data_IF_884037534315
#
_entry.id   IF_884037534315
#
_cell.length_a   1.000
_cell.length_b   1.000
_cell.length_c   1.000
_cell.angle_alpha   90.00
_cell.angle_beta   90.00
_cell.angle_gamma   90.00
#
_symmetry.space_group_name_H-M   'P 1'
#
loop_
_entity.id
_entity.type
_entity.pdbx_description
1 polymer ?
#
# COMPACT_ATOMS: atom_id res chain seq x y z
N UNK A 1 -8.53 23.03 2.70
CA UNK A 1 -8.48 22.13 2.49
C UNK A 1 -6.72 21.32 2.73
N UNK A 2 -5.93 22.31 2.99
CA UNK A 2 -4.55 21.84 3.18
C UNK A 2 -4.63 21.45 4.58
N UNK A 3 -5.30 22.14 5.48
CA UNK A 3 -5.14 21.72 6.80
C UNK A 3 -5.64 20.07 7.03
N UNK A 4 -5.63 19.87 6.23
CA UNK A 4 -6.83 18.16 6.33
C UNK A 4 -5.75 16.72 6.07
N UNK A 5 -4.39 17.47 5.65
CA UNK A 5 -3.12 16.34 5.31
C UNK A 5 -2.13 16.77 5.96
N UNK A 6 -1.11 15.80 6.35
CA UNK A 6 0.28 15.60 6.85
C UNK A 6 0.91 16.30 5.77
N UNK A 7 1.89 17.84 5.67
CA UNK A 7 2.53 17.70 4.64
C UNK A 7 3.73 17.04 4.14
N UNK A 8 3.47 16.73 2.90
CA UNK A 8 4.70 15.27 2.77
C UNK A 8 6.02 16.54 2.45
N UNK A 9 6.82 15.40 3.13
CA UNK A 9 8.40 16.26 3.26
C UNK A 9 9.12 15.98 2.25
N UNK A 10 9.09 16.92 1.27
CA UNK A 10 10.21 16.92 0.10
C UNK A 10 11.54 17.27 -0.02
N UNK A 11 11.81 15.80 0.74
CA UNK A 11 13.42 15.92 1.18
C UNK A 11 14.77 15.02 -0.68
N UNK A 12 15.01 15.85 -1.35
CA UNK A 12 16.01 15.41 -1.68
C UNK A 12 16.15 14.44 -3.10
N UNK A 13 15.51 14.68 -4.24
CA UNK A 13 15.08 13.82 -5.32
C UNK A 13 16.46 14.61 -5.86
N UNK A 14 17.95 14.09 -5.70
CA UNK A 14 18.92 14.72 -6.27
C UNK A 14 18.88 14.07 -7.74
N UNK A 15 18.51 15.11 -8.70
CA UNK A 15 18.52 14.14 -9.94
C UNK A 15 20.26 14.04 -10.53
N UNK A 16 20.73 12.58 -9.88
CA UNK A 16 21.85 12.66 -10.61
C UNK A 16 21.97 11.10 -11.50
N UNK A 17 22.44 11.75 -12.78
CA UNK A 17 22.28 10.79 -13.99
C UNK A 17 21.13 9.76 -14.06
N UNK A 18 19.70 10.02 -15.16
CA UNK A 18 18.89 8.77 -14.99
C UNK A 18 18.89 8.62 -16.63
N UNK A 19 20.00 8.66 -17.12
CA UNK A 19 20.15 7.85 -18.39
C UNK A 19 20.65 6.72 -19.25
N UNK A 20 21.45 5.79 -17.93
CA UNK A 20 22.06 4.92 -18.09
C UNK A 20 21.77 3.40 -17.08
N UNK A 21 20.88 4.00 -16.12
CA UNK A 21 20.73 2.81 -15.05
C UNK A 21 19.09 2.45 -15.19
N UNK A 22 19.13 1.25 -15.56
CA UNK A 22 17.47 0.48 -15.31
C UNK A 22 17.09 0.77 -14.32
N UNK A 23 15.57 0.79 -14.39
CA UNK A 23 14.74 1.37 -13.36
C UNK A 23 14.22 0.51 -12.28
N UNK A 24 14.75 -0.92 -12.97
CA UNK A 24 14.93 -1.82 -11.60
C UNK A 24 15.64 -1.90 -10.88
N UNK A 25 17.11 -1.50 -11.67
CA UNK A 25 18.47 -1.45 -11.01
C UNK A 25 18.66 -0.47 -9.88
N UNK A 26 17.75 0.70 -10.18
CA UNK A 26 17.81 1.67 -9.45
C UNK A 26 16.79 1.50 -8.10
N UNK A 27 15.58 1.16 -8.35
CA UNK A 27 14.26 0.76 -7.09
C UNK A 27 15.42 -0.27 -6.15
N UNK A 28 16.16 -0.91 -7.32
CA UNK A 28 16.56 -2.53 -6.30
C UNK A 28 17.68 -1.62 -5.44
N UNK A 29 18.53 -0.34 -5.63
CA UNK A 29 19.58 -0.40 -4.64
C UNK A 29 18.64 0.59 -3.82
N UNK A 30 18.14 1.68 -3.67
CA UNK A 30 17.54 2.44 -2.94
C UNK A 30 16.87 0.90 -1.87
N UNK A 31 15.73 0.75 -2.50
CA UNK A 31 14.72 -1.00 -1.28
C UNK A 31 15.50 -1.36 -0.90
N UNK A 32 16.66 -1.90 -1.62
CA UNK A 32 17.41 -2.91 -0.39
C UNK A 32 17.08 -4.42 -1.06
N UNK A 33 17.78 -5.26 -0.03
CA UNK A 33 16.56 -6.46 -0.13
C UNK A 33 16.11 -7.15 0.78
N UNK A 34 15.29 -5.81 1.65
CA UNK A 34 14.20 -5.89 2.67
C UNK A 34 12.90 -6.70 1.91
N UNK A 35 12.62 -6.59 0.94
CA UNK A 35 11.38 -6.55 -0.16
C UNK A 35 11.41 -8.10 -0.68
N UNK A 36 12.62 -8.70 -1.39
CA UNK A 36 13.24 -9.96 -1.50
C UNK A 36 12.27 -11.08 -1.21
N UNK A 37 11.60 -12.01 -2.14
CA UNK A 37 11.23 -13.43 -1.46
C UNK A 37 11.47 -13.74 -2.76
N UNK A 38 11.62 -15.05 -1.96
CA UNK A 38 12.19 -17.09 -2.74
C UNK A 38 11.54 -16.65 -4.39
N UNK A 39 10.07 -16.58 -4.30
CA UNK A 39 9.32 -15.84 -5.56
C UNK A 39 9.42 -15.00 -6.47
N UNK A 40 10.39 -14.39 -6.05
CA UNK A 40 10.73 -12.98 -7.31
C UNK A 40 11.93 -13.20 -8.03
N UNK A 41 12.76 -14.43 -7.49
CA UNK A 41 13.61 -15.03 -8.27
C UNK A 41 13.26 -15.99 -9.05
N UNK A 42 12.31 -16.22 -9.07
CA UNK A 42 11.84 -17.38 -10.17
C UNK A 42 10.69 -16.00 -10.98
N UNK A 43 10.14 -15.33 -10.83
CA UNK A 43 9.71 -14.55 -11.81
C UNK A 43 11.04 -13.62 -12.38
N UNK A 44 11.55 -13.56 -11.63
CA UNK A 44 12.64 -12.80 -12.46
C UNK A 44 13.42 -13.53 -13.37
N UNK A 45 13.40 -14.60 -13.46
CA UNK A 45 14.24 -15.85 -14.13
C UNK A 45 13.37 -16.01 -15.17
N UNK A 46 12.59 -15.95 -15.51
CA UNK A 46 11.10 -16.09 -16.55
C UNK A 46 10.86 -14.79 -17.33
N UNK A 47 11.16 -13.62 -16.40
CA UNK A 47 10.71 -12.57 -17.13
C UNK A 47 12.11 -11.91 -17.91
N UNK A 48 13.29 -12.59 -17.93
CA UNK A 48 14.55 -12.60 -18.62
C UNK A 48 14.16 -13.20 -20.18
N UNK A 49 13.20 -14.34 -20.28
CA UNK A 49 12.98 -14.89 -21.75
C UNK A 49 11.85 -13.99 -22.51
N UNK A 50 10.55 -13.55 -21.84
CA UNK A 50 9.53 -12.59 -22.28
C UNK A 50 10.30 -11.23 -22.26
N UNK A 51 11.38 -10.49 -21.88
CA UNK A 51 12.28 -9.49 -22.29
C UNK A 51 13.07 -9.71 -23.62
N UNK A 52 13.42 -10.49 -23.85
CA UNK A 52 14.44 -10.55 -25.03
C UNK A 52 13.21 -10.90 -25.90
N UNK A 53 11.94 -11.58 -26.01
CA UNK A 53 11.02 -11.79 -26.88
C UNK A 53 10.67 -10.08 -26.97
N UNK A 54 10.48 -9.71 -26.58
CA UNK A 54 10.31 -8.38 -26.59
C UNK A 54 11.59 -7.58 -27.51
N UNK A 55 12.54 -7.34 -27.55
CA UNK A 55 13.70 -6.86 -28.00
C UNK A 55 13.75 -7.90 -29.42
N UNK A 56 12.83 -8.51 -29.25
CA UNK A 56 13.40 -9.00 -30.78
C UNK A 56 12.18 -8.71 -31.83
N UNK A 57 10.98 -8.19 -31.21
CA UNK A 57 10.09 -7.59 -31.64
C UNK A 57 9.87 -6.22 -32.23
N UNK A 58 10.95 -5.69 -31.47
CA UNK A 58 10.72 -4.07 -31.55
C UNK A 58 12.71 -3.89 -31.42
N UNK A 59 13.13 -3.64 -32.76
CA UNK A 59 14.60 -3.52 -32.94
C UNK A 59 15.02 -2.18 -32.09
N UNK A 60 16.33 -2.48 -31.20
CA UNK A 60 16.57 -1.36 -30.27
C UNK A 60 16.99 -0.05 -30.96
N UNK A 61 16.33 0.99 -30.94
CA UNK A 61 16.49 2.16 -31.64
C UNK A 61 17.97 2.75 -30.82
N UNK A 62 18.99 2.95 -31.56
CA UNK A 62 20.04 3.44 -30.65
C UNK A 62 19.54 4.83 -30.07
N UNK A 63 19.83 5.03 -28.42
CA UNK A 63 19.59 6.33 -28.11
C UNK A 63 20.68 7.22 -28.46
N UNK A 64 20.34 7.70 -29.88
CA UNK A 64 21.07 9.05 -29.25
C UNK A 64 20.51 9.96 -28.57
N UNK A 65 21.35 10.06 -27.73
CA UNK A 65 22.03 11.13 -26.48
C UNK A 65 21.75 12.66 -27.21
N UNK A 66 20.87 13.56 -26.76
CA UNK A 66 20.50 14.90 -26.45
C UNK A 66 21.67 15.68 -27.23
N UNK A 67 21.07 15.75 -29.08
CA UNK A 67 21.62 16.70 -29.23
C UNK A 67 20.45 17.89 -30.15
N UNK A 68 20.40 18.68 -29.96
CA UNK A 68 19.44 19.27 -30.14
C UNK A 68 19.12 19.58 -31.89
N UNK A 69 17.47 20.43 -31.59
CA UNK A 69 17.61 21.06 -33.11
C UNK A 69 17.86 20.15 -34.73
N UNK A 70 16.88 19.74 -35.11
CA UNK A 70 16.54 20.17 -36.61
C UNK A 70 16.92 19.19 -37.93
N UNK A 71 16.10 18.93 -38.58
CA UNK A 71 16.10 19.07 -40.28
C UNK A 71 17.05 17.66 -40.46
N UNK A 72 15.81 16.49 -41.24
CA UNK A 72 16.38 15.67 -41.86
C UNK A 72 16.81 16.30 -43.45
N UNK A 73 18.00 16.84 -43.66
CA UNK A 73 18.39 16.81 -44.88
C UNK A 73 19.14 15.31 -44.69
N UNK A 74 18.69 14.51 -45.68
CA UNK A 74 19.35 13.34 -46.38
C UNK A 74 19.54 13.55 -47.99
N UNK A 75 20.82 13.68 -48.03
CA UNK A 75 21.67 13.59 -49.84
C UNK A 75 21.79 12.26 -50.33
N UNK A 76 21.40 12.08 -51.22
CA UNK A 76 21.06 11.24 -52.14
C UNK A 76 21.95 10.05 -52.43
N UNK A 77 21.84 8.76 -52.43
CA UNK A 77 21.81 8.20 -53.86
C UNK A 77 21.34 6.89 -53.95
N UNK A 78 20.13 6.32 -55.14
CA UNK A 78 19.77 5.45 -55.84
C UNK A 78 18.85 4.76 -55.42
N UNK A 79 17.75 5.23 -55.95
CA UNK A 79 16.48 4.53 -57.14
C UNK A 79 15.69 3.33 -55.93
N UNK A 80 14.83 4.28 -55.43
CA UNK A 80 13.39 3.60 -55.94
C UNK A 80 12.21 4.39 -55.66
N UNK A 81 11.65 5.30 -56.32
CA UNK A 81 10.07 5.91 -56.53
C UNK A 81 9.06 5.83 -55.93
N UNK A 82 9.20 6.40 -54.70
CA UNK A 82 7.44 6.34 -53.99
C UNK A 82 7.18 8.22 -53.93
N UNK A 83 6.96 8.50 -55.62
CA UNK A 83 6.22 9.72 -55.64
C UNK A 83 4.71 9.32 -54.88
N UNK A 84 4.50 9.46 -53.92
CA UNK A 84 2.71 9.05 -53.10
C UNK A 84 1.95 9.54 -52.31
N UNK A 85 2.81 10.85 -51.79
CA UNK A 85 2.04 12.27 -51.07
C UNK A 85 2.50 13.16 -51.01
N UNK A 86 2.94 13.81 -51.58
CA UNK A 86 3.69 14.94 -51.46
C UNK A 86 2.74 15.93 -51.59
N UNK A 87 2.97 17.03 -50.59
CA UNK A 87 1.75 18.33 -50.30
C UNK A 87 1.11 18.91 -50.90
N UNK A 88 -0.16 18.82 -51.99
CA UNK A 88 -1.11 19.61 -52.69
C UNK A 88 -1.80 20.61 -52.03
N UNK A 89 -1.12 21.51 -51.37
CA UNK A 89 -1.84 22.40 -50.63
C UNK A 89 -2.39 23.65 -52.27
N UNK A 90 -2.99 22.87 -52.50
CA UNK A 90 -4.32 23.87 -53.20
C UNK A 90 -4.65 24.32 -52.50
N UNK A 91 -4.23 25.87 -52.75
CA UNK A 91 -5.29 26.99 -51.99
C UNK A 91 -6.36 26.87 -52.92
N UNK A 92 -7.64 26.38 -51.93
CA UNK A 92 -8.97 26.01 -52.23
C UNK A 92 -9.62 27.51 -51.66
N UNK A 93 -9.41 28.82 -52.56
CA UNK A 93 -10.07 29.80 -52.09
C UNK A 93 -11.40 29.87 -51.61
N UNK A 94 -12.14 29.55 -50.87
CA UNK A 94 -13.06 29.69 -49.75
C UNK A 94 -13.80 28.23 -49.76
N UNK A 95 -13.96 28.18 -48.68
CA UNK A 95 -14.01 26.83 -47.64
C UNK A 95 -15.57 26.23 -48.30
N UNK A 96 -15.49 25.42 -49.03
CA UNK A 96 -16.53 24.80 -49.08
C UNK A 96 -17.87 25.10 -48.28
N UNK A 97 -18.76 25.18 -48.67
CA UNK A 97 -20.26 25.30 -47.31
C UNK A 97 -20.33 23.79 -46.89
N UNK A 98 -19.82 22.72 -47.50
CA UNK A 98 -20.04 21.28 -46.76
C UNK A 98 -18.69 21.08 -45.80
N UNK A 99 -17.52 21.67 -46.08
CA UNK A 99 -16.47 21.61 -45.04
C UNK A 99 -16.64 22.52 -43.73
N UNK A 100 -17.66 23.32 -43.85
CA UNK A 100 -17.88 24.53 -43.15
C UNK A 100 -18.99 23.65 -42.23
N UNK A 101 -19.94 23.31 -42.77
CA UNK A 101 -21.30 22.55 -42.25
C UNK A 101 -20.44 21.14 -41.51
N UNK A 102 -19.34 20.55 -41.92
CA UNK A 102 -18.91 19.16 -41.21
C UNK A 102 -17.60 19.40 -40.11
N UNK A 103 -17.52 20.70 -40.08
CA UNK A 103 -16.61 21.45 -38.95
C UNK A 103 -17.36 21.86 -38.14
N UNK A 104 -18.40 22.44 -38.40
CA UNK A 104 -19.70 22.66 -36.77
C UNK A 104 -19.91 21.21 -36.36
N UNK A 105 -20.68 20.78 -37.36
CA UNK A 105 -21.03 19.30 -36.82
C UNK A 105 -19.74 18.20 -35.92
N UNK A 106 -18.76 18.64 -36.18
CA UNK A 106 -17.59 17.80 -35.63
C UNK A 106 -16.98 18.51 -34.08
N UNK A 107 -17.39 20.00 -33.72
CA UNK A 107 -17.32 20.85 -32.99
C UNK A 107 -18.40 20.54 -31.64
N UNK A 108 -19.56 20.95 -32.27
CA UNK A 108 -20.74 20.46 -31.87
C UNK A 108 -20.86 18.83 -30.81
N UNK A 109 -20.45 17.85 -31.94
CA UNK A 109 -20.25 16.27 -31.00
C UNK A 109 -18.84 16.46 -30.21
N UNK A 110 -17.56 17.29 -30.73
CA UNK A 110 -16.65 17.19 -29.47
C UNK A 110 -17.13 18.06 -28.39
N UNK A 111 -18.12 19.03 -28.33
CA UNK A 111 -17.98 19.46 -27.35
C UNK A 111 -19.23 19.32 -26.17
N UNK A 112 -19.78 18.16 -26.87
CA UNK A 112 -20.91 17.02 -25.90
C UNK A 112 -20.10 16.11 -25.28
N UNK A 113 -19.43 15.46 -26.39
CA UNK A 113 -18.15 14.77 -25.64
C UNK A 113 -17.18 15.17 -24.25
N UNK A 114 -16.73 16.28 -25.00
CA UNK A 114 -16.21 16.91 -23.72
C UNK A 114 -16.87 17.55 -22.22
N UNK A 115 -18.43 17.84 -22.64
CA UNK A 115 -19.01 17.87 -21.43
C UNK A 115 -19.28 16.77 -20.61
N UNK A 116 -19.42 15.71 -21.42
CA UNK A 116 -19.28 13.99 -20.62
C UNK A 116 -18.08 13.98 -20.13
N UNK A 117 -17.48 13.91 -20.80
CA UNK A 117 -16.13 13.99 -19.84
C UNK A 117 -15.65 14.26 -18.78
N UNK A 118 -16.01 15.81 -18.92
CA UNK A 118 -16.07 16.77 -17.64
C UNK A 118 -17.00 15.96 -16.46
N UNK A 119 -18.58 15.74 -16.96
CA UNK A 119 -18.79 15.61 -15.79
C UNK A 119 -18.36 14.06 -15.45
N UNK A 120 -18.05 13.43 -15.93
CA UNK A 120 -17.21 11.53 -15.79
C UNK A 120 -16.24 12.32 -14.94
N UNK A 121 -15.01 13.38 -15.15
CA UNK A 121 -14.16 13.75 -14.17
C UNK A 121 -14.74 14.23 -12.86
N UNK A 122 -15.20 15.44 -12.90
CA UNK A 122 -16.02 15.63 -11.59
C UNK A 122 -16.26 14.80 -10.30
N UNK A 123 -17.12 13.92 -11.05
CA UNK A 123 -17.80 13.05 -10.43
C UNK A 123 -17.06 11.97 -9.70
N UNK A 124 -15.83 11.10 -10.70
CA UNK A 124 -14.86 10.52 -9.97
C UNK A 124 -14.08 11.40 -8.59
N UNK A 125 -14.17 12.92 -9.04
CA UNK A 125 -13.14 13.80 -8.10
C UNK A 125 -14.16 13.70 -6.84
N UNK A 126 -15.29 13.69 -6.93
CA UNK A 126 -15.91 13.83 -5.73
C UNK A 126 -16.42 12.71 -5.27
N UNK A 127 -15.93 11.67 -5.60
CA UNK A 127 -16.15 10.15 -5.54
C UNK A 127 -15.02 9.71 -4.68
N UNK A 128 -14.26 10.16 -5.04
CA UNK A 128 -12.49 9.78 -4.63
C UNK A 128 -12.93 11.10 -2.90
N UNK A 129 -13.23 12.13 -3.18
CA UNK A 129 -13.07 13.11 -2.10
C UNK A 129 -14.04 12.29 -0.98
N UNK A 130 -15.18 11.52 -1.34
CA UNK A 130 -16.35 10.99 -0.39
C UNK A 130 -15.74 10.22 0.50
N UNK A 131 -14.76 9.30 -0.27
CA UNK A 131 -14.03 7.96 -0.11
C UNK A 131 -12.94 8.31 0.61
N UNK A 132 -12.38 9.16 0.81
CA UNK A 132 -11.30 9.75 1.95
C UNK A 132 -11.81 10.21 2.86
N UNK A 133 -13.14 10.80 3.10
CA UNK A 133 -13.96 11.60 3.81
C UNK A 133 -14.18 10.08 4.84
N UNK A 134 -15.00 8.92 4.32
CA UNK A 134 -15.20 7.60 4.45
C UNK A 134 -14.06 7.38 5.16
N UNK A 135 -13.14 6.99 4.86
CA UNK A 135 -12.03 6.42 5.26
C UNK A 135 -11.32 7.02 6.90
N UNK A 136 -11.84 8.42 7.02
CA UNK A 136 -10.79 9.01 8.16
C UNK A 136 -12.40 8.47 9.10
N UNK A 137 -13.46 9.05 8.70
CA UNK A 137 -14.78 8.31 9.55
C UNK A 137 -14.83 7.23 9.88
N UNK A 138 -14.45 6.23 9.25
CA UNK A 138 -14.46 5.18 9.60
C UNK A 138 -13.04 4.11 10.26
N UNK A 139 -12.00 5.29 10.28
CA UNK A 139 -10.55 5.06 10.82
C UNK A 139 -10.84 5.47 12.39
N UNK A 140 -11.21 6.81 12.35
CA UNK A 140 -11.68 7.23 13.64
C UNK A 140 -12.33 6.73 14.85
N UNK A 141 -13.99 6.01 14.40
CA UNK A 141 -14.85 5.56 14.28
C UNK A 141 -14.14 4.02 15.10
N UNK A 142 -13.43 3.47 14.53
CA UNK A 142 -12.65 1.76 14.76
C UNK A 142 -11.69 2.04 16.29
N UNK A 143 -10.75 3.11 15.32
CA UNK A 143 -9.54 3.72 16.83
C UNK A 143 -10.44 4.04 18.37
N UNK A 144 -11.55 4.95 18.08
CA UNK A 144 -12.05 5.43 19.27
C UNK A 144 -12.92 4.23 19.89
N UNK A 145 -13.58 3.35 19.25
CA UNK A 145 -13.66 2.23 19.93
C UNK A 145 -13.13 1.01 20.23
N UNK A 146 -12.09 1.21 20.02
CA UNK A 146 -10.99 0.30 20.36
C UNK A 146 -10.48 0.86 21.59
N UNK A 147 -10.17 1.90 21.59
CA UNK A 147 -9.78 2.61 22.55
C UNK A 147 -10.42 2.79 23.76
N UNK A 148 -12.22 2.63 23.52
CA UNK A 148 -12.96 2.37 24.55
C UNK A 148 -12.89 1.03 25.22
N UNK A 149 -12.76 -0.33 24.16
CA UNK A 149 -12.77 -1.56 24.50
C UNK A 149 -11.53 -1.87 25.31
N UNK A 150 -10.38 -1.09 25.05
CA UNK A 150 -8.70 -1.31 25.86
C UNK A 150 -9.10 -0.40 27.60
N UNK A 151 -9.89 0.41 27.33
CA UNK A 151 -10.25 1.08 28.99
C UNK A 151 -11.20 0.52 29.68
N UNK A 152 -11.89 -0.23 28.81
CA UNK A 152 -13.51 -1.05 29.74
C UNK A 152 -12.30 -2.28 30.05
N UNK A 153 -11.26 -2.80 29.04
CA UNK A 153 -10.94 -4.18 29.67
C UNK A 153 -10.12 -3.80 30.96
N UNK A 154 -9.43 -2.54 30.74
CA UNK A 154 -8.08 -2.18 31.75
C UNK A 154 -8.79 -1.87 32.85
N UNK A 155 -10.43 -1.44 33.21
CA UNK A 155 -11.15 -1.35 34.15
C UNK A 155 -11.78 -2.45 34.54
N UNK A 156 -11.97 -3.76 33.79
CA UNK A 156 -12.16 -4.62 34.29
C UNK A 156 -10.53 -5.88 34.82
N UNK A 157 -9.99 -5.44 34.22
CA UNK A 157 -8.43 -5.88 34.42
C UNK A 157 -8.25 -5.67 36.16
N UNK A 158 -8.21 -4.17 36.75
CA UNK A 158 -8.19 -4.05 37.52
C UNK A 158 -8.99 -4.30 38.62
N UNK A 159 -10.16 -4.39 38.60
CA UNK A 159 -11.86 -4.69 39.16
C UNK A 159 -11.87 -5.77 39.85
N UNK A 160 -10.90 -7.28 38.84
CA UNK A 160 -10.33 -8.74 38.98
C UNK A 160 -9.48 -8.51 39.64
N UNK A 161 -7.93 -7.72 39.52
CA UNK A 161 -7.34 -7.46 40.43
C UNK A 161 -7.47 -7.33 41.87
N UNK A 162 -7.84 -6.38 42.03
CA UNK A 162 -8.31 -5.90 43.27
C UNK A 162 -9.64 -6.76 43.81
N UNK A 163 -10.65 -7.21 43.56
CA UNK A 163 -11.83 -8.14 43.98
C UNK A 163 -10.79 -9.14 44.19
N UNK A 164 -10.13 -9.93 43.22
CA UNK A 164 -8.95 -11.16 43.80
C UNK A 164 -8.13 -10.55 45.01
N UNK A 165 -7.19 -9.68 44.84
CA UNK A 165 -6.51 -9.48 46.17
C UNK A 165 -7.41 -9.27 47.71
N UNK A 166 -8.44 -8.25 47.43
CA UNK A 166 -9.75 -8.53 48.60
C UNK A 166 -10.03 -10.21 49.01
N UNK A 167 -10.13 -11.13 48.18
CA UNK A 167 -11.18 -12.69 48.12
C UNK A 167 -10.07 -13.37 48.64
N UNK A 168 -10.39 -13.94 50.50
CA UNK A 168 -10.19 -15.17 50.81
C UNK A 168 -8.56 -14.97 51.44
N UNK A 169 -7.79 -15.90 51.78
CA UNK A 169 -7.01 -16.40 52.52
C UNK A 169 -5.84 -15.99 51.16
N UNK A 170 -4.68 -15.44 51.04
CA UNK A 170 -3.59 -16.19 50.39
C UNK A 170 -3.10 -17.43 49.87
N UNK A 171 -3.57 -18.54 50.59
CA UNK A 171 -3.48 -19.55 50.10
C UNK A 171 -4.64 -19.94 48.94
N UNK A 172 -5.56 -19.51 49.23
CA UNK A 172 -6.88 -19.48 47.83
C UNK A 172 -6.53 -19.10 46.56
N UNK A 173 -5.61 -17.59 46.90
CA UNK A 173 -5.15 -16.95 46.08
C UNK A 173 -3.78 -17.50 44.61
N UNK A 174 -3.48 -18.21 45.83
CA UNK A 174 -2.04 -18.82 44.99
C UNK A 174 -2.77 -20.32 44.35
N UNK A 175 -3.85 -20.94 44.84
CA UNK A 175 -3.99 -21.93 44.48
C UNK A 175 -4.92 -21.59 43.14
N UNK A 176 -5.80 -21.03 43.17
CA UNK A 176 -6.56 -20.26 41.57
C UNK A 176 -5.37 -20.08 40.77
N UNK A 177 -4.71 -19.27 40.94
CA UNK A 177 -3.31 -18.84 40.04
C UNK A 177 -2.74 -20.11 39.51
N UNK A 178 -2.49 -20.95 40.68
CA UNK A 178 -1.77 -22.25 40.04
C UNK A 178 -2.83 -23.39 38.72
N UNK A 179 -4.29 -22.80 38.92
CA UNK A 179 -5.01 -23.85 38.42
C UNK A 179 -5.61 -22.69 37.06
N UNK A 180 -5.12 -21.23 36.87
CA UNK A 180 -5.33 -20.89 35.96
C UNK A 180 -4.37 -20.91 34.76
N UNK A 181 -2.93 -20.51 35.66
CA UNK A 181 -1.35 -21.18 34.55
C UNK A 181 -1.56 -22.25 33.78
N UNK A 182 -2.55 -23.05 34.69
CA UNK A 182 -2.53 -24.68 34.09
C UNK A 182 -1.57 -25.34 33.94
N UNK A 183 -1.44 -26.61 33.30
CA UNK A 183 -0.06 -27.80 33.24
C UNK A 183 1.00 -26.89 32.11
N UNK A 184 2.37 -26.94 32.76
CA UNK A 184 3.13 -26.23 31.94
C UNK A 184 3.92 -27.26 30.94
N UNK A 185 4.44 -27.14 29.85
CA UNK A 185 5.38 -27.92 29.23
C UNK A 185 6.03 -29.03 29.97
N UNK A 186 5.80 -30.16 29.52
CA UNK A 186 5.63 -31.26 30.12
C UNK A 186 7.80 -31.55 29.96
N UNK A 187 8.30 -30.74 31.25
CA UNK A 187 9.57 -30.81 31.30
C UNK A 187 9.34 -32.34 32.88
N UNK A 188 9.45 -33.51 32.39
CA UNK A 188 9.24 -34.47 32.82
C UNK A 188 9.91 -34.87 34.42
N UNK A 189 10.67 -34.13 34.75
CA UNK A 189 11.67 -34.49 35.92
C UNK A 189 10.97 -33.58 37.29
N UNK A 190 9.85 -32.77 37.05
CA UNK A 190 9.37 -32.20 38.65
C UNK A 190 7.92 -32.80 38.35
N UNK A 191 7.40 -33.18 39.33
CA UNK A 191 5.96 -33.96 39.41
C UNK A 191 5.81 -32.54 40.74
N UNK A 192 4.57 -32.29 40.34
CA UNK A 192 3.96 -31.09 41.12
C UNK A 192 2.78 -31.37 41.85
N UNK A 193 2.25 -32.64 41.50
CA UNK A 193 0.80 -33.23 42.16
C UNK A 193 1.19 -32.64 43.82
N UNK A 194 2.06 -33.91 44.45
CA UNK A 194 2.24 -33.00 46.23
C UNK A 194 2.47 -31.68 46.49
N UNK A 195 2.63 -30.80 45.40
CA UNK A 195 2.53 -29.50 45.88
C UNK A 195 0.82 -29.17 45.88
N UNK A 196 0.10 -29.32 44.69
CA UNK A 196 -1.21 -28.67 44.29
C UNK A 196 -1.78 -29.19 45.45
N UNK A 197 -2.07 -30.87 45.92
CA UNK A 197 -2.34 -31.70 47.25
C UNK A 197 -2.09 -30.32 48.28
N UNK A 198 -1.03 -30.54 48.51
CA UNK A 198 -0.46 -29.28 49.40
C UNK A 198 -1.28 -28.18 49.56
N UNK A 199 -1.56 -27.26 48.81
CA UNK A 199 -1.86 -25.92 48.17
C UNK A 199 -3.79 -26.50 48.63
N UNK A 200 -4.15 -27.53 48.02
CA UNK A 200 -5.64 -27.68 48.35
C UNK A 200 -6.01 -28.24 50.02
N UNK A 201 -5.14 -28.27 50.32
CA UNK A 201 -4.97 -28.76 52.15
C UNK A 201 -4.90 -27.16 53.07
N UNK A 202 -4.22 -26.39 52.20
CA UNK A 202 -4.33 -25.03 53.18
C UNK A 202 -4.79 -24.01 52.16
N UNK A 203 -6.38 -24.63 51.70
CA UNK A 203 -7.29 -23.58 51.13
C UNK A 203 -8.30 -23.64 52.22
N UNK A 204 -8.70 -22.10 52.34
CA UNK A 204 -9.66 -21.92 53.50
C UNK A 204 -8.69 -21.72 54.63
N UNK A 205 -7.73 -22.06 55.35
CA UNK A 205 -7.47 -22.52 56.52
C UNK A 205 -7.08 -21.15 56.98
N UNK A 206 -7.31 -19.96 57.61
CA UNK A 206 -7.10 -18.60 58.24
C UNK A 206 -6.02 -18.77 59.63
N UNK A 207 -6.13 -20.23 59.96
CA UNK A 207 -4.84 -20.13 60.42
C UNK A 207 -3.50 -20.59 60.25
N UNK A 208 -3.61 -20.91 58.80
CA UNK A 208 -2.22 -21.18 58.15
C UNK A 208 -1.63 -20.26 58.17
N UNK A 209 0.07 -20.66 58.32
CA UNK A 209 0.91 -19.48 58.44
C UNK A 209 0.80 -18.29 57.14
N UNK A 210 1.09 -17.30 57.25
CA UNK A 210 0.86 -16.23 55.63
C UNK A 210 -0.86 -16.67 54.93
N UNK A 211 -1.87 -16.99 55.80
CA UNK A 211 -3.12 -17.16 55.08
C UNK A 211 -3.57 -15.40 55.63
N UNK A 212 -3.30 -14.54 56.39
CA UNK A 212 -3.69 -13.37 56.50
C UNK A 212 -3.24 -12.18 56.04
N UNK A 213 -2.28 -12.85 55.11
CA UNK A 213 -1.72 -11.13 54.37
C UNK A 213 -0.75 -10.77 55.18
N UNK A 214 0.09 -9.91 54.62
CA UNK A 214 1.25 -8.84 55.25
C UNK A 214 0.57 -7.43 54.82
#
# INVERSE_FOLDING_TARGET
MADKFPALDSENLETEDLGSSDFLSRESELVGDEFKTEQDQEILAESDDDINDFKEQFPEVEEAGPSGQNQHAHESEEDEQFEGFGNSTTQFDGESKHLSEWKERRDLEISKREEANSKKKKDVVQKAQQTIDDFYDNYNNKKEQHSKEVLKEQEQYLEKRDGFLKRGTLWDRVNELVTEVGDLPENEDRDKSRFTELLKKLKGKEKAPGAGGY
#
